data_IF_478806004945
#
_entry.id   IF_478806004945
#
_cell.length_a   1.000
_cell.length_b   1.000
_cell.length_c   1.000
_cell.angle_alpha   90.00
_cell.angle_beta   90.00
_cell.angle_gamma   90.00
#
_symmetry.space_group_name_H-M   'P 1'
#
loop_
_entity.id
_entity.type
_entity.pdbx_description
1 polymer ?
#
# COMPACT_ATOMS: atom_id res chain seq x y z
N UNK A 1 -6.47 20.73 11.40
CA UNK A 1 -5.31 20.98 10.57
C UNK A 1 -5.18 19.91 9.45
N UNK A 2 -4.96 20.04 8.20
CA UNK A 2 -4.94 19.19 7.39
C UNK A 2 -3.86 18.42 7.45
N UNK A 3 -3.84 16.63 7.37
CA UNK A 3 -2.68 16.36 7.71
C UNK A 3 -2.44 15.46 6.41
N UNK A 4 -3.72 15.45 5.18
CA UNK A 4 -3.30 13.99 4.64
C UNK A 4 -2.86 15.32 3.29
N UNK A 5 -1.12 14.47 3.05
CA UNK A 5 -0.48 14.64 2.03
C UNK A 5 -1.52 13.99 0.69
N UNK A 6 -0.99 15.11 -0.30
CA UNK A 6 -1.79 14.38 -1.85
C UNK A 6 -0.09 14.21 -2.21
N UNK A 7 -0.40 13.14 -3.31
CA UNK A 7 0.77 12.40 -3.73
C UNK A 7 1.49 13.37 -5.03
N UNK A 8 0.53 14.33 -5.52
CA UNK A 8 0.28 15.16 -6.46
C UNK A 8 1.61 16.68 -6.07
N UNK A 9 1.08 16.86 -4.85
CA UNK A 9 2.28 17.75 -3.74
C UNK A 9 3.84 17.14 -3.70
N UNK A 10 3.95 15.58 -3.30
CA UNK A 10 4.79 15.30 -2.94
C UNK A 10 5.47 15.19 -4.00
N UNK A 11 5.32 15.00 -5.76
CA UNK A 11 6.01 13.97 -7.18
C UNK A 11 6.31 15.93 -7.31
N UNK A 12 5.34 16.81 -6.99
CA UNK A 12 5.41 18.28 -8.04
C UNK A 12 7.13 18.84 -6.64
N UNK A 13 7.26 18.31 -5.56
CA UNK A 13 8.13 18.72 -4.82
C UNK A 13 9.32 18.61 -5.16
N UNK A 14 9.49 17.37 -5.98
CA UNK A 14 10.69 16.26 -5.77
C UNK A 14 11.14 16.85 -7.48
N UNK A 15 10.16 17.79 -8.10
CA UNK A 15 10.56 17.84 -9.75
C UNK A 15 10.02 16.94 -10.54
N UNK A 16 9.50 15.97 -10.66
CA UNK A 16 8.86 14.71 -11.13
C UNK A 16 7.65 15.19 -12.06
N UNK A 17 6.96 16.10 -11.65
CA UNK A 17 5.93 16.49 -12.56
C UNK A 17 5.61 17.93 -12.18
N UNK A 18 4.95 18.74 -13.06
CA UNK A 18 4.52 19.74 -13.07
C UNK A 18 3.22 20.24 -12.78
N UNK A 19 2.88 21.37 -12.43
CA UNK A 19 1.31 21.81 -11.79
C UNK A 19 0.49 21.29 -13.12
N UNK A 20 1.05 21.60 -14.15
CA UNK A 20 -0.14 21.51 -15.35
C UNK A 20 -0.31 20.02 -15.62
N UNK A 21 0.84 19.31 -15.15
CA UNK A 21 0.39 17.82 -15.47
C UNK A 21 -0.23 16.93 -14.53
N UNK A 22 -0.14 17.62 -13.26
CA UNK A 22 -1.34 17.35 -11.82
C UNK A 22 -2.68 17.94 -12.67
N UNK A 23 -2.73 19.07 -12.92
CA UNK A 23 -4.25 19.67 -13.93
C UNK A 23 -4.80 18.51 -14.47
N UNK A 24 -4.05 17.87 -15.91
CA UNK A 24 -4.48 17.34 -16.36
C UNK A 24 -4.76 15.77 -15.72
N UNK A 25 -4.58 15.63 -15.20
CA UNK A 25 -4.57 14.12 -13.98
C UNK A 25 -5.72 14.23 -13.49
N UNK A 26 -5.96 15.35 -13.03
CA UNK A 26 -7.17 15.74 -12.18
C UNK A 26 -8.45 15.53 -13.07
N UNK A 27 -8.56 16.71 -14.51
CA UNK A 27 -9.61 16.49 -15.39
C UNK A 27 -9.63 15.16 -15.64
N UNK A 28 -8.71 13.98 -15.83
CA UNK A 28 -9.03 12.96 -16.21
C UNK A 28 -9.94 12.11 -15.35
N UNK A 29 -9.17 12.51 -13.79
CA UNK A 29 -10.22 11.61 -13.03
C UNK A 29 -11.63 11.80 -12.61
N UNK A 30 -11.72 13.07 -13.13
CA UNK A 30 -13.40 13.20 -13.39
C UNK A 30 -14.15 12.46 -14.04
N UNK A 31 -13.48 11.81 -14.89
CA UNK A 31 -14.31 10.84 -15.40
C UNK A 31 -14.23 9.30 -15.36
N UNK A 32 -12.91 9.46 -14.39
CA UNK A 32 -12.35 7.64 -14.48
C UNK A 32 -12.10 7.75 -12.66
N UNK A 33 -13.17 8.14 -11.83
CA UNK A 33 -13.22 8.00 -10.57
C UNK A 33 -12.96 6.94 -9.60
N UNK A 34 -12.33 5.74 -10.60
CA UNK A 34 -12.05 4.48 -10.12
C UNK A 34 -10.64 4.36 -9.36
N UNK A 35 -9.81 5.35 -10.43
CA UNK A 35 -8.62 5.20 -10.05
C UNK A 35 -7.46 6.86 -9.58
N UNK A 36 -6.81 6.43 -8.73
CA UNK A 36 -6.34 7.13 -7.93
C UNK A 36 -5.38 8.22 -8.73
N UNK A 37 -4.59 9.59 -8.47
CA UNK A 37 -4.12 10.58 -9.35
C UNK A 37 -2.94 9.74 -9.79
N UNK A 38 -2.08 9.46 -8.70
CA UNK A 38 -0.58 8.64 -8.95
C UNK A 38 -0.73 7.53 -10.26
N UNK A 39 -2.01 6.68 -9.93
CA UNK A 39 -1.75 5.69 -11.15
C UNK A 39 -2.68 6.69 -12.48
N UNK A 40 -3.11 7.24 -12.78
CA UNK A 40 -3.05 8.14 -13.66
C UNK A 40 -2.18 8.67 -14.29
N UNK A 41 -1.13 9.91 -13.73
CA UNK A 41 -0.03 10.01 -13.57
C UNK A 41 0.93 9.00 -13.94
N UNK A 42 0.90 8.00 -13.86
CA UNK A 42 1.82 6.44 -14.82
C UNK A 42 1.32 6.28 -15.85
N UNK A 43 -0.05 6.13 -15.45
CA UNK A 43 -0.72 5.97 -17.57
C UNK A 43 -0.75 6.56 -18.60
N UNK A 44 -0.55 7.86 -18.05
CA UNK A 44 -0.51 9.03 -18.95
C UNK A 44 0.92 9.41 -19.24
N UNK A 45 2.05 9.04 -19.07
CA UNK A 45 3.22 8.08 -18.42
C UNK A 45 4.06 9.65 -18.28
N UNK A 46 3.59 10.03 -17.21
CA UNK A 46 4.12 11.07 -16.68
C UNK A 46 5.18 10.99 -15.40
N UNK A 47 4.96 9.75 -14.86
CA UNK A 47 6.23 9.14 -13.54
C UNK A 47 5.90 7.97 -14.24
N UNK A 48 7.22 7.36 -13.58
CA UNK A 48 7.33 6.04 -13.05
C UNK A 48 6.87 5.66 -11.77
N UNK A 49 6.46 4.09 -11.73
CA UNK A 49 6.28 3.65 -10.58
C UNK A 49 7.62 4.17 -9.37
N UNK A 50 8.60 3.84 -9.92
CA UNK A 50 10.12 4.00 -9.05
C UNK A 50 9.84 5.77 -8.58
N UNK A 51 9.69 6.20 -9.54
CA UNK A 51 9.68 8.21 -9.21
C UNK A 51 8.78 7.72 -8.06
N UNK A 52 7.64 7.03 -8.07
CA UNK A 52 6.21 7.59 -7.00
C UNK A 52 6.76 7.12 -6.18
N UNK A 53 7.16 5.60 -5.89
CA UNK A 53 7.64 5.27 -4.99
C UNK A 53 9.16 5.97 -3.98
N UNK A 54 9.80 6.47 -5.09
CA UNK A 54 11.15 6.98 -4.44
C UNK A 54 10.36 8.37 -3.45
N UNK A 55 9.66 9.11 -4.17
CA UNK A 55 9.04 10.23 -3.55
C UNK A 55 8.58 10.42 -2.14
N UNK A 56 7.84 9.33 -2.14
CA UNK A 56 6.69 8.42 -1.03
C UNK A 56 7.65 8.44 0.13
N UNK A 57 8.79 7.16 -0.37
CA UNK A 57 9.60 7.04 0.88
C UNK A 57 10.81 8.27 1.17
N UNK A 58 10.96 9.14 0.03
CA UNK A 58 11.90 10.32 0.96
C UNK A 58 11.26 11.04 1.70
N UNK A 59 9.76 11.63 1.20
CA UNK A 59 8.85 12.66 1.79
C UNK A 59 8.48 11.79 3.50
N UNK A 60 8.55 10.33 3.38
CA UNK A 60 7.23 10.07 4.36
C UNK A 60 8.78 9.11 5.13
N UNK A 61 9.88 9.41 4.70
CA UNK A 61 11.06 8.54 5.37
C UNK A 61 10.78 6.68 6.07
N UNK A 62 10.21 6.58 4.72
CA UNK A 62 9.60 4.92 4.74
C UNK A 62 10.89 4.11 4.11
N UNK A 63 11.17 2.88 3.92
CA UNK A 63 11.68 1.96 3.01
C UNK A 63 11.12 1.54 1.95
N UNK A 64 11.76 1.53 0.68
CA UNK A 64 11.28 0.47 -0.11
C UNK A 64 11.84 -1.02 -0.17
N UNK A 65 10.81 -2.01 -0.14
CA UNK A 65 11.70 -3.37 0.01
C UNK A 65 11.12 -4.37 -0.93
N UNK A 66 11.86 -5.06 -1.02
CA UNK A 66 11.62 -6.44 -2.60
C UNK A 66 10.62 -7.49 -1.43
N UNK A 67 9.37 -7.41 -1.49
CA UNK A 67 8.61 -8.63 -0.66
C UNK A 67 9.04 -9.90 -0.84
N UNK A 68 9.50 -10.24 -2.03
CA UNK A 68 9.99 -11.39 -2.31
C UNK A 68 11.19 -11.91 -1.28
N UNK A 69 12.20 -10.71 -0.49
CA UNK A 69 13.17 -11.28 0.68
C UNK A 69 12.34 -11.04 2.24
N UNK A 70 11.61 -10.80 2.23
CA UNK A 70 11.12 -10.67 3.70
C UNK A 70 10.78 -12.16 3.97
N UNK A 71 10.92 -12.06 5.16
CA UNK A 71 10.12 -13.18 6.13
C UNK A 71 8.80 -12.70 6.46
N UNK A 72 7.87 -13.38 6.20
CA UNK A 72 6.71 -13.00 5.91
C UNK A 72 6.06 -13.79 7.09
N UNK A 73 5.34 -13.53 8.23
CA UNK A 73 4.79 -13.88 9.76
C UNK A 73 3.36 -14.65 9.33
N UNK A 74 2.61 -15.02 9.30
CA UNK A 74 1.23 -15.97 8.43
C UNK A 74 0.07 -15.26 9.57
N UNK A 75 0.72 -15.52 10.87
CA UNK A 75 0.21 -15.10 11.95
C UNK A 75 -0.42 -13.94 11.77
N UNK A 76 0.50 -12.84 11.11
CA UNK A 76 0.07 -11.72 11.06
C UNK A 76 -0.46 -11.53 10.29
N UNK A 77 -0.40 -11.96 8.96
CA UNK A 77 -1.11 -12.03 7.65
C UNK A 77 -2.17 -11.92 8.40
N UNK A 78 -2.96 -13.43 8.95
CA UNK A 78 -4.53 -14.00 9.82
C UNK A 78 -4.69 -12.69 10.45
N UNK A 79 -4.23 -11.37 10.50
CA UNK A 79 -4.80 -10.68 11.65
C UNK A 79 -5.89 -9.24 10.84
N UNK A 80 -5.87 -9.42 9.84
CA UNK A 80 -6.62 -8.91 8.71
C UNK A 80 -7.65 -9.29 7.76
N UNK A 81 -8.90 -8.59 7.36
CA UNK A 81 -9.62 -9.44 6.53
C UNK A 81 -8.71 -9.22 4.86
N UNK A 82 -9.26 -10.45 4.54
CA UNK A 82 -8.45 -10.62 3.04
C UNK A 82 -9.28 -9.83 2.08
N UNK A 83 -10.48 -9.34 2.26
CA UNK A 83 -10.96 -8.33 1.21
C UNK A 83 -10.00 -7.05 1.56
N UNK A 84 -9.75 -6.69 2.77
CA UNK A 84 -9.33 -5.59 3.19
C UNK A 84 -7.84 -5.37 2.52
N UNK A 85 -7.06 -6.52 2.84
CA UNK A 85 -5.47 -6.44 1.98
C UNK A 85 -5.73 -6.73 0.59
N UNK A 86 -6.54 -7.13 0.08
CA UNK A 86 -6.64 -7.23 -1.38
C UNK A 86 -6.98 -5.87 -2.25
N UNK A 87 -8.40 -5.49 -2.01
CA UNK A 87 -8.41 -4.08 -2.17
C UNK A 87 -7.67 -2.88 -2.44
N UNK A 88 -6.85 -2.68 -1.41
CA UNK A 88 -6.06 -1.85 -0.68
C UNK A 88 -4.38 -2.17 -0.49
N UNK A 89 -3.80 -3.14 -1.04
CA UNK A 89 -2.61 -3.96 -1.47
C UNK A 89 -2.13 -3.37 0.17
N UNK A 90 -2.82 -3.81 1.00
CA UNK A 90 -1.72 -3.86 2.38
C UNK A 90 -1.31 -5.74 2.39
N UNK A 91 0.02 -5.77 3.13
CA UNK A 91 -0.11 -7.16 3.67
C UNK A 91 0.94 -7.19 5.05
N UNK A 92 0.29 -7.42 6.13
CA UNK A 92 1.11 -7.81 7.36
C UNK A 92 2.09 -8.61 7.22
N UNK A 93 3.03 -8.14 7.88
CA UNK A 93 4.53 -8.92 7.47
C UNK A 93 4.70 -9.78 8.91
N UNK A 94 4.87 -8.91 10.34
CA UNK A 94 5.26 -9.35 11.37
C UNK A 94 4.54 -8.42 12.03
N UNK A 95 4.39 -8.86 13.36
CA UNK A 95 3.45 -8.44 14.59
C UNK A 95 4.27 -8.86 15.90
N UNK A 96 4.94 -7.81 16.59
CA UNK A 96 5.29 -8.03 17.75
C UNK A 96 4.79 -7.00 18.97
N UNK A 97 4.54 -6.90 20.13
CA UNK A 97 4.16 -6.09 21.28
C UNK A 97 3.38 -5.01 21.30
N UNK A 98 1.64 -5.57 20.15
CA UNK A 98 0.95 -4.54 19.33
C UNK A 98 1.61 -3.67 18.41
N UNK A 99 2.70 -3.95 17.63
CA UNK A 99 3.43 -3.08 16.77
C UNK A 99 3.44 -4.21 15.16
N UNK A 100 2.51 -3.74 14.49
CA UNK A 100 2.75 -4.82 13.20
C UNK A 100 3.00 -4.14 12.03
N UNK A 101 4.55 -4.83 11.51
CA UNK A 101 5.07 -4.08 10.83
C UNK A 101 3.90 -4.82 8.99
N UNK A 102 3.60 -3.85 8.22
CA UNK A 102 3.20 -3.84 7.06
C UNK A 102 3.95 -3.22 5.99
N UNK A 103 3.43 -3.84 4.65
CA UNK A 103 4.14 -3.26 3.34
C UNK A 103 2.24 -3.26 2.54
N UNK A 104 3.00 -1.88 1.81
CA UNK A 104 1.64 -1.08 1.17
C UNK A 104 2.59 -0.78 -0.17
N UNK A 105 1.63 -0.59 -1.20
CA UNK A 105 1.95 0.81 -2.16
C UNK A 105 1.81 1.76 -2.28
N UNK A 106 0.34 1.96 -1.19
CA UNK A 106 -0.08 3.16 -1.11
C UNK A 106 0.00 3.60 0.35
N UNK A 107 0.61 4.29 0.96
CA UNK A 107 0.72 5.10 2.21
C UNK A 107 -0.10 6.12 2.54
N UNK A 108 -0.34 6.57 1.64
CA UNK A 108 -1.54 7.59 1.64
C UNK A 108 -2.64 7.68 1.71
N UNK A 109 -3.25 5.88 1.80
CA UNK A 109 -4.67 5.46 2.02
C UNK A 109 -5.09 5.21 3.48
N UNK A 110 -4.95 6.45 4.21
CA UNK A 110 -5.33 6.74 5.66
C UNK A 110 -6.93 5.93 6.12
N UNK A 111 -7.65 5.94 5.21
CA UNK A 111 -8.86 5.24 5.65
C UNK A 111 -8.58 3.81 5.42
N UNK A 112 -7.54 2.76 4.81
CA UNK A 112 -7.35 1.68 4.39
C UNK A 112 -6.55 0.94 6.16
N UNK A 113 -5.86 2.37 6.17
CA UNK A 113 -4.29 1.91 7.14
C UNK A 113 -4.71 2.26 8.53
N UNK A 114 -6.60 3.10 8.94
CA UNK A 114 -6.98 3.33 10.04
C UNK A 114 -7.54 1.52 10.16
N UNK A 115 -8.17 1.13 8.92
CA UNK A 115 -9.03 -0.34 9.32
C UNK A 115 -8.33 -1.33 9.94
N UNK A 116 -7.04 -1.22 9.33
CA UNK A 116 -5.49 -2.35 9.60
C UNK A 116 -5.35 -2.26 11.23
N UNK A 117 -5.58 -0.40 11.60
CA UNK A 117 -5.11 -0.76 12.78
C UNK A 117 -6.21 -1.36 13.87
N UNK A 118 -7.39 -0.61 13.72
CA UNK A 118 -8.58 -1.04 14.40
C UNK A 118 -9.06 -2.75 14.36
N UNK A 119 -8.24 -3.13 13.10
CA UNK A 119 -9.00 -5.15 13.17
C UNK A 119 -7.84 -6.07 13.77
N UNK A 120 -6.46 -5.04 13.59
CA UNK A 120 -5.18 -5.94 14.06
C UNK A 120 -5.42 -5.68 15.65
N UNK A 121 -5.83 -4.40 16.17
CA UNK A 121 -5.36 -3.66 17.05
C UNK A 121 -3.72 -3.14 17.76
N UNK A 122 -3.03 -3.16 16.43
CA UNK A 122 -1.85 -2.77 16.50
C UNK A 122 -1.39 -1.73 16.18
N UNK A 123 -0.41 -0.84 16.55
CA UNK A 123 0.48 0.15 15.94
C UNK A 123 1.31 0.01 14.34
N UNK A 124 0.85 0.66 13.69
CA UNK A 124 1.94 0.49 12.75
C UNK A 124 3.21 0.64 11.64
N UNK A 125 4.27 -0.16 11.38
CA UNK A 125 5.19 0.19 10.98
C UNK A 125 5.04 0.32 9.40
N UNK A 126 5.24 0.75 8.24
CA UNK A 126 5.06 0.96 7.20
C UNK A 126 6.26 1.11 5.89
N UNK A 127 6.36 -0.25 5.12
CA UNK A 127 6.63 -0.50 4.16
C UNK A 127 6.28 -0.49 3.02
N UNK A 128 7.18 0.19 1.97
CA UNK A 128 6.55 0.26 0.49
C UNK A 128 7.31 -0.87 -0.36
N UNK A 129 6.26 -1.19 -1.40
CA UNK A 129 6.81 -1.89 -2.24
C UNK A 129 6.35 -1.50 -3.88
N UNK A 130 6.86 -2.23 -4.91
CA UNK A 130 5.63 -2.46 -5.97
C UNK A 130 4.80 -3.30 -6.10
N UNK A 131 3.61 -2.66 -6.84
CA UNK A 131 2.54 -3.39 -6.76
C UNK A 131 2.76 -4.54 -7.65
N UNK A 132 3.15 -5.02 -8.18
CA UNK A 132 3.23 -6.43 -9.05
C UNK A 132 3.54 -6.97 -8.00
N UNK A 133 4.77 -7.45 -7.30
CA UNK A 133 5.34 -7.90 -6.53
C UNK A 133 4.06 -8.46 -5.08
N UNK A 134 3.92 -7.35 -4.54
CA UNK A 134 3.17 -6.92 -3.23
C UNK A 134 1.74 -7.85 -3.49
N UNK A 135 0.87 -7.68 -4.93
CA UNK A 135 0.48 -8.37 -5.58
C UNK A 135 -0.11 -9.87 -5.12
N UNK A 136 0.79 -10.43 -5.70
CA UNK A 136 1.56 -11.86 -5.97
C UNK A 136 1.79 -12.13 -4.36
N UNK A 137 2.69 -11.41 -3.28
CA UNK A 137 2.59 -11.48 -1.95
C UNK A 137 0.98 -12.28 -1.36
N UNK A 138 0.29 -10.98 -1.59
CA UNK A 138 -1.00 -11.17 -1.13
C UNK A 138 -1.86 -12.12 -1.19
N UNK A 139 -1.86 -12.31 -2.72
CA UNK A 139 -2.63 -13.45 -3.22
C UNK A 139 -2.24 -14.72 -2.42
N UNK A 140 -1.06 -14.80 -2.51
CA UNK A 140 -0.59 -16.64 -2.18
C UNK A 140 -0.40 -16.64 -0.50
N UNK A 141 -0.24 -15.01 0.09
CA UNK A 141 -0.40 -15.48 1.90
C UNK A 141 -1.79 -15.72 2.18
N UNK A 142 -2.86 -15.38 1.57
CA UNK A 142 -4.19 -14.96 2.32
C UNK A 142 -4.53 -16.63 1.59
N UNK A 143 -4.21 -17.08 0.56
CA UNK A 143 -4.33 -18.87 0.24
C UNK A 143 -4.00 -19.12 1.80
N UNK A 144 -2.72 -19.40 1.73
CA UNK A 144 -1.97 -19.96 3.26
C UNK A 144 -3.13 -19.83 4.30
N UNK A 145 -3.34 -18.56 4.66
CA UNK A 145 -4.29 -18.30 5.53
C UNK A 145 -5.87 -19.14 5.58
N UNK A 146 -5.97 -19.59 4.36
CA UNK A 146 -7.43 -20.10 4.86
C UNK A 146 -7.36 -21.31 4.11
N UNK A 147 -5.80 -22.18 3.57
CA UNK A 147 -6.03 -23.55 3.51
C UNK A 147 -5.48 -23.70 5.26
N UNK A 148 -4.50 -23.23 5.95
CA UNK A 148 -4.78 -23.30 7.24
C UNK A 148 -5.93 -23.49 8.26
N UNK A 149 -6.92 -22.52 7.72
CA UNK A 149 -8.06 -22.14 8.47
C UNK A 149 -9.01 -23.85 8.25
N UNK A 150 -8.86 -23.80 6.68
CA UNK A 150 -9.73 -25.28 6.59
C UNK A 150 -8.86 -26.40 6.75
N UNK A 151 -7.95 -26.84 7.20
CA UNK A 151 -7.05 -28.04 7.61
C UNK A 151 -7.36 -28.26 9.48
N UNK A 152 -7.67 -26.86 9.76
CA UNK A 152 -8.01 -26.89 11.22
C UNK A 152 -9.73 -27.45 11.58
N UNK A 153 -10.20 -27.01 10.67
CA UNK A 153 -11.31 -27.21 10.92
C UNK A 153 -11.64 -28.52 10.20
N UNK A 154 -10.70 -29.15 9.23
CA UNK A 154 -11.28 -30.55 9.19
C UNK A 154 -10.74 -31.20 10.33
N UNK A 155 -10.30 -31.02 11.49
CA UNK A 155 -10.18 -31.68 12.29
C UNK A 155 -10.76 -31.75 13.57
#
# INVERSE_FOLDING_TARGET
MKTNLRIGEILTEKGYVTEKQISQALAYQKEHRDKRVGQILMELGFVTETQVLEALASRLQLRIVDVAQLVINIEAVAMIDKGLAEKNLILPVHVKDHNMQIVTNDPLNYFALEEVRQQSGCQLEILLSEEAPLKQAISYYFAEVSARRAAKQAN
#
